data_IF_887331374609
#
_entry.id   IF_887331374609
#
_cell.length_a   1.000
_cell.length_b   1.000
_cell.length_c   1.000
_cell.angle_alpha   90.00
_cell.angle_beta   90.00
_cell.angle_gamma   90.00
#
_symmetry.space_group_name_H-M   'P 1'
#
loop_
_entity.id
_entity.type
_entity.pdbx_description
1 polymer ?
#
# COMPACT_ATOMS: atom_id res chain seq x y z
N UNK A 1 -10.60 2.15 -14.59
CA UNK A 1 -12.11 2.65 -15.01
C UNK A 1 -11.96 3.60 -15.89
N UNK A 2 -11.75 3.75 -17.34
CA UNK A 2 -12.25 4.66 -18.37
C UNK A 2 -13.29 4.70 -18.87
N UNK A 3 -14.28 5.58 -18.39
CA UNK A 3 -15.62 5.66 -19.42
C UNK A 3 -15.51 5.70 -20.18
N UNK A 4 -14.54 6.06 -21.46
CA UNK A 4 -14.05 5.66 -22.66
C UNK A 4 -13.25 4.66 -23.08
N UNK A 5 -14.13 3.47 -23.44
CA UNK A 5 -13.68 2.37 -23.79
C UNK A 5 -12.53 2.51 -25.08
N UNK A 6 -11.96 3.10 -25.93
CA UNK A 6 -11.45 3.47 -26.98
C UNK A 6 -10.16 3.97 -26.12
N UNK A 7 -9.72 4.49 -24.94
CA UNK A 7 -8.91 5.16 -23.68
C UNK A 7 -8.61 3.86 -23.29
N UNK A 8 -7.35 4.59 -22.82
CA UNK A 8 -6.70 3.18 -21.94
C UNK A 8 -5.99 4.80 -20.80
N UNK A 9 -5.88 4.25 -19.25
CA UNK A 9 -5.21 5.03 -18.59
C UNK A 9 -4.42 4.53 -17.60
N UNK A 10 -2.61 5.05 -17.95
CA UNK A 10 -1.47 4.73 -17.23
C UNK A 10 -1.11 4.92 -15.74
N UNK A 11 -1.25 4.56 -15.00
CA UNK A 11 -0.41 4.76 -13.41
C UNK A 11 1.13 4.72 -13.97
N UNK A 12 2.04 5.75 -13.58
CA UNK A 12 3.46 5.56 -13.59
C UNK A 12 3.95 6.02 -12.09
N UNK A 13 4.67 5.41 -11.49
CA UNK A 13 4.80 5.58 -9.98
C UNK A 13 6.59 5.74 -9.99
N UNK A 14 6.84 6.83 -9.59
CA UNK A 14 8.28 7.49 -9.14
C UNK A 14 8.64 7.75 -7.98
N UNK A 15 9.63 7.14 -7.24
CA UNK A 15 10.12 6.93 -6.30
C UNK A 15 11.00 8.04 -5.83
N UNK A 16 10.89 9.44 -5.11
CA UNK A 16 11.94 10.23 -4.97
C UNK A 16 11.66 11.18 -3.35
N UNK A 17 12.60 11.69 -2.74
CA UNK A 17 12.16 12.60 -1.90
C UNK A 17 11.92 13.84 -2.03
N UNK A 18 10.85 14.31 -1.28
CA UNK A 18 10.72 15.74 -1.21
C UNK A 18 11.72 16.59 -1.20
N UNK A 19 11.92 17.64 -2.18
CA UNK A 19 12.48 18.65 -2.32
C UNK A 19 13.85 18.28 -3.69
N UNK A 20 13.53 16.84 -3.67
CA UNK A 20 14.54 16.42 -4.62
C UNK A 20 14.19 17.03 -6.40
N UNK A 21 14.76 16.86 -7.62
CA UNK A 21 15.05 17.13 -8.87
C UNK A 21 13.76 16.72 -9.47
N UNK A 22 13.41 15.29 -9.10
CA UNK A 22 11.85 14.75 -9.46
C UNK A 22 10.87 15.55 -8.80
N UNK A 23 10.61 15.67 -7.67
CA UNK A 23 9.97 16.31 -6.23
C UNK A 23 9.48 17.78 -6.97
N UNK A 24 10.38 18.37 -7.30
CA UNK A 24 10.31 20.07 -7.82
C UNK A 24 10.26 20.43 -9.20
N UNK A 25 10.39 18.75 -10.02
CA UNK A 25 10.40 19.49 -11.30
C UNK A 25 8.76 19.99 -11.87
N UNK A 26 8.69 20.68 -12.69
CA UNK A 26 7.48 21.23 -13.60
C UNK A 26 6.25 19.90 -13.72
N UNK A 27 4.93 19.93 -13.55
CA UNK A 27 4.10 18.99 -14.22
C UNK A 27 4.49 18.43 -15.67
N UNK A 28 4.31 19.65 -16.51
CA UNK A 28 4.98 19.86 -17.47
C UNK A 28 6.34 18.70 -18.01
N UNK A 29 7.29 18.93 -17.46
CA UNK A 29 8.34 18.40 -17.66
C UNK A 29 8.16 16.73 -16.99
N UNK A 30 7.43 16.63 -15.89
CA UNK A 30 7.24 15.34 -15.33
C UNK A 30 5.83 14.65 -16.63
N UNK A 31 5.34 15.63 -17.12
CA UNK A 31 4.74 14.26 -17.61
C UNK A 31 5.43 14.19 -19.66
N UNK A 32 6.15 14.95 -19.95
CA UNK A 32 7.13 14.92 -20.99
C UNK A 32 7.78 13.52 -20.61
N UNK A 33 8.57 13.65 -19.50
CA UNK A 33 9.55 12.43 -19.14
C UNK A 33 8.45 11.22 -19.28
N UNK A 34 7.45 11.16 -18.81
CA UNK A 34 6.51 9.91 -18.77
C UNK A 34 6.01 9.61 -20.22
N UNK A 35 5.60 10.35 -20.89
CA UNK A 35 5.52 10.25 -22.11
C UNK A 35 6.93 9.40 -23.21
N UNK A 36 7.82 10.21 -22.93
CA UNK A 36 9.16 9.04 -23.34
C UNK A 36 9.44 8.18 -23.01
N UNK A 37 9.31 7.68 -21.38
CA UNK A 37 9.63 6.31 -20.73
C UNK A 37 8.64 5.76 -21.22
N UNK A 38 7.19 6.04 -21.49
CA UNK A 38 6.12 4.98 -21.59
C UNK A 38 6.16 4.31 -23.21
N UNK A 39 7.15 5.18 -24.23
CA UNK A 39 7.46 4.65 -25.52
C UNK A 39 8.57 3.95 -25.61
N UNK A 40 9.44 4.22 -24.73
CA UNK A 40 11.13 3.66 -24.73
C UNK A 40 10.28 2.28 -23.86
N UNK A 41 9.85 2.10 -22.92
CA UNK A 41 9.24 0.55 -22.75
C UNK A 41 8.44 -0.30 -23.59
N UNK A 42 8.33 0.53 -24.60
CA UNK A 42 7.43 -0.12 -25.37
C UNK A 42 5.10 -0.37 -25.18
N UNK A 43 5.05 0.58 -24.56
CA UNK A 43 4.15 0.58 -24.18
C UNK A 43 3.14 1.57 -24.97
N UNK A 44 3.30 2.74 -25.37
CA UNK A 44 2.47 3.78 -26.38
C UNK A 44 3.57 4.64 -27.08
N UNK A 45 2.78 5.39 -28.53
CA UNK A 45 3.90 6.26 -29.22
C UNK A 45 3.63 7.20 -27.82
N UNK A 46 4.23 8.27 -27.66
CA UNK A 46 3.79 9.68 -27.13
C UNK A 46 3.60 10.61 -27.71
N UNK A 47 3.08 10.18 -29.63
CA UNK A 47 1.60 11.29 -30.00
C UNK A 47 0.52 10.04 -29.77
N UNK A 48 0.34 9.48 -29.29
CA UNK A 48 -1.30 8.77 -28.54
C UNK A 48 -1.88 8.88 -27.39
N UNK A 49 -0.55 9.48 -26.82
CA UNK A 49 -0.70 10.33 -25.57
C UNK A 49 -1.88 11.63 -25.66
N UNK A 50 -2.35 11.66 -25.19
CA UNK A 50 -3.61 12.78 -24.89
C UNK A 50 -3.49 13.26 -23.79
N UNK A 51 -3.38 13.35 -22.73
CA UNK A 51 -3.54 13.88 -21.91
C UNK A 51 -2.84 13.45 -20.64
N UNK A 52 -1.94 14.13 -19.82
CA UNK A 52 -1.13 13.52 -18.47
C UNK A 52 -1.75 14.70 -17.14
N UNK A 53 -1.73 13.75 -16.01
CA UNK A 53 -2.02 13.90 -14.82
C UNK A 53 -0.87 14.13 -13.53
N UNK A 54 0.10 15.00 -12.88
CA UNK A 54 0.64 14.39 -11.89
C UNK A 54 -0.14 15.13 -10.33
N UNK A 55 0.11 13.64 -9.72
CA UNK A 55 -0.02 13.82 -8.13
C UNK A 55 1.20 13.82 -7.46
N UNK A 56 1.40 14.34 -6.38
CA UNK A 56 2.50 14.34 -5.20
C UNK A 56 1.79 13.61 -4.61
N UNK A 57 2.33 12.59 -4.20
CA UNK A 57 1.77 11.98 -2.32
C UNK A 57 3.04 12.25 -1.42
N UNK A 58 2.68 12.59 -0.34
CA UNK A 58 3.80 13.05 0.20
C UNK A 58 3.57 11.83 1.55
N UNK A 59 4.80 11.17 2.07
CA UNK A 59 4.62 10.04 2.57
C UNK A 59 3.72 8.77 2.42
N UNK A 60 4.03 8.40 0.92
CA UNK A 60 3.12 7.49 0.33
C UNK A 60 3.42 6.34 1.23
N UNK A 61 4.45 5.79 1.56
CA UNK A 61 4.87 5.03 2.03
C UNK A 61 5.85 4.43 2.96
N UNK A 62 5.45 3.80 4.34
CA UNK A 62 6.41 3.94 5.45
C UNK A 62 7.50 3.43 5.22
N UNK A 63 8.82 3.96 5.62
CA UNK A 63 9.78 3.58 5.90
C UNK A 63 10.41 2.15 6.69
N UNK A 64 10.90 1.07 6.00
CA UNK A 64 11.17 -0.01 6.94
C UNK A 64 12.69 -0.07 7.15
N UNK A 65 13.36 0.85 8.10
CA UNK A 65 14.73 0.91 8.73
C UNK A 65 14.89 -0.16 9.88
N UNK A 66 16.21 0.05 10.28
CA UNK A 66 16.47 -0.96 11.20
C UNK A 66 15.70 -0.69 12.57
N UNK A 67 15.13 0.69 12.78
CA UNK A 67 14.71 0.46 14.30
C UNK A 67 12.55 0.59 14.05
N UNK A 68 12.34 0.01 12.73
CA UNK A 68 11.12 0.26 12.57
C UNK A 68 10.26 -0.44 13.44
N UNK A 69 10.56 -1.78 13.18
CA UNK A 69 9.96 -3.14 14.64
C UNK A 69 9.68 -2.48 15.95
N UNK A 70 11.19 -2.16 16.26
CA UNK A 70 10.78 -1.52 17.91
C UNK A 70 9.92 -0.20 17.60
N UNK A 71 9.97 0.94 17.16
CA UNK A 71 9.36 2.18 16.98
C UNK A 71 8.01 1.81 16.80
N UNK A 72 7.41 0.88 15.94
CA UNK A 72 6.35 0.60 15.94
C UNK A 72 5.83 0.04 17.08
N UNK A 73 6.01 -1.13 17.98
CA UNK A 73 5.51 -1.80 18.86
C UNK A 73 5.80 -0.89 20.23
N UNK A 74 6.64 0.46 20.39
CA UNK A 74 6.55 1.54 21.65
C UNK A 74 5.39 1.89 20.89
N UNK A 75 4.58 2.49 20.30
CA UNK A 75 3.62 3.31 19.75
C UNK A 75 2.00 2.12 20.01
N UNK A 76 2.68 0.99 19.34
CA UNK A 76 1.29 -0.03 20.04
C UNK A 76 1.27 -0.02 21.27
N UNK A 77 2.32 -0.02 22.37
CA UNK A 77 2.12 -0.57 23.57
C UNK A 77 1.53 0.71 24.06
N UNK A 78 1.94 1.90 23.39
CA UNK A 78 1.32 3.28 23.94
C UNK A 78 -0.17 3.25 23.83
N UNK A 79 -0.01 3.06 22.44
CA UNK A 79 -1.89 3.17 22.18
C UNK A 79 -3.31 2.19 22.67
N UNK A 80 -2.52 1.34 23.81
CA UNK A 80 -3.48 0.00 23.99
C UNK A 80 -4.04 1.03 25.26
N UNK A 81 -3.76 2.03 26.04
CA UNK A 81 -4.03 2.67 26.85
C UNK A 81 -5.60 3.37 26.59
N UNK A 82 -5.68 3.32 25.66
CA UNK A 82 -7.22 3.78 24.46
C UNK A 82 -8.08 3.21 24.26
N UNK A 83 -8.88 2.81 24.93
CA UNK A 83 -10.08 1.81 24.82
C UNK A 83 -10.82 2.54 23.39
N UNK A 84 -11.22 1.82 22.42
CA UNK A 84 -12.06 2.06 21.50
C UNK A 84 -11.37 2.34 20.32
N UNK A 85 -9.95 2.67 20.73
CA UNK A 85 -9.14 3.66 19.59
C UNK A 85 -8.27 1.84 18.51
N UNK A 86 -8.70 2.00 17.11
CA UNK A 86 -8.81 0.80 16.65
C UNK A 86 -7.89 1.11 15.68
N UNK A 87 -6.30 0.91 15.35
CA UNK A 87 -5.42 1.18 14.14
C UNK A 87 -5.40 0.17 12.78
N UNK A 88 -5.97 0.82 11.60
CA UNK A 88 -6.71 -0.01 10.06
C UNK A 88 -5.79 0.40 9.54
N UNK A 89 -5.08 -0.24 8.09
CA UNK A 89 -5.22 0.12 7.26
C UNK A 89 -3.42 0.60 6.87
N UNK A 90 -3.03 1.17 5.70
CA UNK A 90 -1.44 1.71 5.76
C UNK A 90 -0.83 2.64 6.73
N UNK A 91 -1.45 3.53 7.13
CA UNK A 91 -0.88 4.50 7.63
C UNK A 91 -1.38 4.33 9.09
N UNK A 92 -2.74 4.14 9.37
CA UNK A 92 -2.28 3.91 11.04
C UNK A 92 -2.19 2.99 11.74
N UNK A 93 -1.69 1.61 10.64
CA UNK A 93 -0.41 0.40 11.21
C UNK A 93 0.74 1.31 11.37
N UNK A 94 0.87 1.77 10.16
CA UNK A 94 2.39 2.04 10.03
C UNK A 94 2.97 0.88 9.06
N UNK A 95 2.11 0.10 8.28
CA UNK A 95 2.75 -1.03 8.02
C UNK A 95 1.95 -0.82 6.21
N UNK A 96 3.05 -1.67 5.15
CA UNK A 96 3.09 -2.00 3.70
C UNK A 96 1.84 -2.78 3.27
N UNK A 97 0.33 -1.79 3.43
CA UNK A 97 -0.83 -2.45 3.56
C UNK A 97 -1.60 -2.10 1.97
N UNK A 98 -1.57 -2.87 0.71
CA UNK A 98 -1.94 -2.89 0.04
C UNK A 98 -3.84 -2.86 0.22
N UNK A 99 -4.89 -2.11 -0.33
CA UNK A 99 -6.19 -1.48 -0.81
C UNK A 99 -6.81 -3.43 0.04
N UNK A 100 -6.73 -4.31 -0.17
CA UNK A 100 -6.94 -5.28 0.29
C UNK A 100 -6.96 -5.93 2.08
N UNK A 101 -5.44 -5.67 2.09
CA UNK A 101 -4.92 -5.52 3.30
C UNK A 101 -5.67 -4.49 4.20
N UNK A 102 -5.79 -3.47 3.89
CA UNK A 102 -6.38 -1.87 4.36
C UNK A 102 -7.77 -2.26 5.15
N UNK A 103 -8.48 -2.96 4.01
CA UNK A 103 -9.97 -3.32 4.24
C UNK A 103 -10.02 -4.04 5.04
N UNK A 104 -9.01 -5.92 5.05
CA UNK A 104 -9.36 -6.49 5.87
C UNK A 104 -9.18 -6.34 7.38
N UNK A 105 -8.30 -5.27 7.56
CA UNK A 105 -7.89 -5.23 8.88
C UNK A 105 -9.12 -4.03 9.57
N UNK A 106 -9.57 -3.17 8.62
CA UNK A 106 -10.92 -2.22 8.97
C UNK A 106 -12.23 -3.83 9.21
N UNK A 107 -12.25 -4.18 8.46
CA UNK A 107 -13.51 -5.41 8.81
C UNK A 107 -13.25 -6.00 9.94
N UNK A 108 -12.01 -6.38 9.98
CA UNK A 108 -11.84 -7.39 11.61
C UNK A 108 -11.92 -6.53 12.46
N UNK A 109 -11.49 -5.16 12.57
CA UNK A 109 -11.91 -4.15 13.60
C UNK A 109 -12.99 -4.44 13.61
N UNK A 110 -14.30 -3.49 12.94
CA UNK A 110 -15.78 -3.81 12.98
C UNK A 110 -16.09 -5.09 13.64
N UNK A 111 -15.58 -6.32 13.70
CA UNK A 111 -15.99 -7.69 13.75
C UNK A 111 -15.46 -7.89 15.61
N UNK A 112 -14.68 -7.54 15.72
CA UNK A 112 -14.11 -7.41 17.15
C UNK A 112 -15.11 -6.06 17.93
N UNK A 113 -15.23 -4.59 17.41
CA UNK A 113 -16.40 -3.74 17.77
C UNK A 113 -17.30 -4.75 18.42
N UNK A 114 -18.55 -5.08 17.13
CA UNK A 114 -19.16 -5.92 17.39
C UNK A 114 -19.55 -6.47 18.62
N UNK A 115 -18.39 -8.10 18.62
CA UNK A 115 -18.40 -8.86 19.30
C UNK A 115 -17.91 -8.39 20.99
N UNK A 116 -17.54 -7.27 21.49
CA UNK A 116 -17.08 -6.34 22.55
C UNK A 116 -15.64 -6.79 23.01
N UNK A 117 -14.96 -7.89 22.82
CA UNK A 117 -13.85 -8.18 22.39
C UNK A 117 -12.63 -8.12 21.28
N UNK A 118 -11.70 -8.75 21.46
CA UNK A 118 -10.47 -9.35 20.49
C UNK A 118 -10.67 -10.59 19.42
N UNK A 119 -11.51 -10.74 18.83
CA UNK A 119 -11.55 -12.22 17.77
C UNK A 119 -10.51 -12.60 17.38
N UNK A 120 -9.55 -11.16 16.59
CA UNK A 120 -8.89 -11.28 15.51
C UNK A 120 -7.77 -9.88 16.01
N UNK A 121 -6.51 -10.93 15.95
CA UNK A 121 -5.39 -9.54 15.98
C UNK A 121 -5.11 -8.96 14.82
N UNK A 122 -5.13 -7.51 14.78
CA UNK A 122 -5.07 -6.87 13.59
C UNK A 122 -4.20 -6.92 12.54
N UNK A 123 -2.87 -6.87 13.54
CA UNK A 123 -1.65 -7.11 13.24
C UNK A 123 -1.00 -8.56 12.40
N UNK A 124 -1.89 -9.91 12.26
CA UNK A 124 -1.22 -10.60 11.82
C UNK A 124 -2.34 -10.48 10.11
N UNK A 125 -2.41 -9.38 10.00
CA UNK A 125 -2.82 -9.23 8.38
C UNK A 125 -0.99 -9.13 7.61
N UNK A 126 -1.33 -9.72 6.62
CA UNK A 126 0.20 -9.75 6.12
C UNK A 126 0.89 -9.18 6.79
N UNK A 127 1.27 -10.52 7.38
CA UNK A 127 2.63 -11.00 8.02
C UNK A 127 3.35 -10.79 7.00
N UNK A 128 2.81 -11.86 5.63
CA UNK A 128 3.80 -11.99 4.99
C UNK A 128 4.33 -11.27 3.59
N UNK A 129 4.15 -10.03 3.98
CA UNK A 129 4.61 -8.16 3.20
C UNK A 129 5.96 -8.51 3.19
N UNK A 130 6.65 -8.73 3.84
CA UNK A 130 7.99 -8.73 4.07
C UNK A 130 8.69 -9.66 3.75
N UNK A 131 8.03 -10.83 3.14
CA UNK A 131 8.54 -12.05 2.18
C UNK A 131 8.29 -11.64 0.33
N UNK A 132 7.49 -10.83 0.35
CA UNK A 132 6.88 -10.42 -1.20
C UNK A 132 8.64 -9.45 -1.50
N UNK A 133 8.74 -8.54 -0.76
CA UNK A 133 9.43 -8.15 -1.85
C UNK A 133 11.59 -8.73 -1.77
N UNK A 134 11.42 -9.94 -1.33
CA UNK A 134 12.87 -10.48 -1.03
C UNK A 134 12.78 -11.35 -2.31
N UNK A 135 11.66 -11.53 -3.85
CA UNK A 135 11.87 -11.87 -4.90
C UNK A 135 11.41 -13.59 -4.80
N UNK A 136 11.07 -13.23 -6.66
CA UNK A 136 9.69 -14.43 -7.01
C UNK A 136 10.27 -15.83 -6.05
N UNK A 137 9.12 -16.38 -5.61
CA UNK A 137 8.90 -18.00 -5.16
C UNK A 137 7.27 -18.48 -6.49
N UNK A 138 7.84 -19.55 -6.83
CA UNK A 138 7.03 -19.70 -7.71
C UNK A 138 4.99 -19.72 -8.01
N UNK A 139 4.46 -20.22 -8.66
CA UNK A 139 3.10 -19.94 -8.95
C UNK A 139 1.81 -21.25 -8.18
N UNK A 140 2.81 -21.85 -7.52
CA UNK A 140 2.00 -22.62 -6.16
C UNK A 140 1.91 -22.35 -4.58
N UNK A 141 2.64 -20.89 -4.81
CA UNK A 141 1.86 -20.29 -3.33
C UNK A 141 1.12 -19.40 -3.48
N UNK A 142 0.69 -18.92 -4.40
CA UNK A 142 -0.40 -17.89 -4.88
C UNK A 142 -1.57 -18.71 -3.94
N UNK A 143 -2.17 -19.89 -4.34
CA UNK A 143 -3.55 -20.65 -3.34
C UNK A 143 -3.62 -20.50 -2.18
N UNK A 144 -2.26 -20.55 -1.47
CA UNK A 144 -2.12 -20.42 0.09
C UNK A 144 -1.91 -19.31 0.54
N UNK A 145 -1.57 -17.93 -0.23
CA UNK A 145 -1.54 -16.37 -0.13
C UNK A 145 -3.06 -16.08 0.99
N UNK A 146 -4.14 -16.30 -0.31
CA UNK A 146 -5.99 -16.26 -0.45
C UNK A 146 -6.12 -17.25 1.11
N UNK A 147 -5.66 -18.14 1.26
CA UNK A 147 -6.00 -18.35 2.81
C UNK A 147 -5.43 -17.94 4.08
N UNK A 148 -4.71 -17.31 3.94
CA UNK A 148 -3.51 -16.66 4.82
C UNK A 148 -4.09 -15.00 5.24
N UNK A 149 -4.83 -14.55 4.62
CA UNK A 149 -5.19 -12.90 4.06
C UNK A 149 -6.27 -13.00 5.85
N UNK A 150 -6.78 -13.83 6.16
CA UNK A 150 -7.73 -13.76 7.01
C UNK A 150 -6.89 -14.54 8.37
N UNK A 151 -6.66 -13.92 9.42
CA UNK A 151 -6.20 -15.36 10.79
C UNK A 151 -7.11 -15.56 11.06
N UNK A 152 -6.39 -16.91 11.87
CA UNK A 152 -7.43 -17.80 12.60
C UNK A 152 -7.92 -16.51 14.21
N UNK A 153 -9.34 -16.98 14.26
CA UNK A 153 -10.11 -15.97 15.34
C UNK A 153 -9.25 -16.50 16.54
N UNK A 154 -8.93 -16.00 17.45
CA UNK A 154 -7.91 -16.15 19.02
C UNK A 154 -8.97 -17.15 19.75
N UNK A 155 -8.59 -17.93 19.49
CA UNK A 155 -9.67 -19.36 20.36
C UNK A 155 -9.14 -18.56 22.07
N UNK A 156 -10.43 -18.23 23.05
CA UNK A 156 -10.44 -17.86 24.45
C UNK A 156 -10.13 -19.51 24.92
#
# INVERSE_FOLDING_TARGET
MVPDQSMACYGLEYFCFEGDGMWTSSNENLIALAKKEIEEIGLTKQSAVVDGYVVRQPKAYPVYDHTYKANVEAVREALKGYPGLYLVGRNGMHKYNNQDHSMMTAMLAAKNIIAGNVLYDLWNVNEDAEYHEGGMRGAEETEKVAERLVPTSIKN
#
